data_IF_838848005649
#
_entry.id   IF_838848005649
#
_cell.length_a   1.000
_cell.length_b   1.000
_cell.length_c   1.000
_cell.angle_alpha   90.00
_cell.angle_beta   90.00
_cell.angle_gamma   90.00
#
_symmetry.space_group_name_H-M   'P 1'
#
loop_
_entity.id
_entity.type
_entity.pdbx_description
1 polymer ?
#
# COMPACT_ATOMS: atom_id res chain seq x y z
N UNK A 1 -16.68 31.05 35.76
CA UNK A 1 -17.19 30.27 36.65
C UNK A 1 -17.35 28.78 35.88
N UNK A 2 -18.82 28.54 35.82
CA UNK A 2 -19.16 26.53 35.62
C UNK A 2 -17.92 26.36 34.17
N UNK A 3 -18.10 26.98 33.29
CA UNK A 3 -17.61 26.72 32.07
C UNK A 3 -15.59 26.68 32.09
N UNK A 4 -15.04 27.72 32.88
CA UNK A 4 -13.86 27.56 33.06
C UNK A 4 -13.64 26.36 33.97
N UNK A 5 -14.15 26.03 34.92
CA UNK A 5 -13.96 24.33 35.64
C UNK A 5 -14.02 23.26 34.56
N UNK A 6 -14.84 23.20 33.39
CA UNK A 6 -15.08 22.09 32.90
C UNK A 6 -14.04 22.25 31.86
N UNK A 7 -13.70 23.36 31.54
CA UNK A 7 -12.36 23.81 30.86
C UNK A 7 -11.44 22.99 30.99
N UNK A 8 -11.01 23.17 32.58
CA UNK A 8 -10.27 22.98 32.89
C UNK A 8 -9.57 21.30 33.15
N UNK A 9 -11.19 20.67 33.23
CA UNK A 9 -11.59 19.02 33.19
C UNK A 9 -10.68 18.48 32.06
N UNK A 10 -11.53 19.43 31.02
CA UNK A 10 -10.97 18.95 29.91
C UNK A 10 -9.68 19.23 29.42
N UNK A 11 -9.01 19.79 29.52
CA UNK A 11 -7.55 19.86 29.91
C UNK A 11 -6.86 18.98 30.79
N UNK A 12 -7.27 18.81 31.37
CA UNK A 12 -6.31 17.58 32.39
C UNK A 12 -6.74 16.14 31.84
N UNK A 13 -7.79 15.91 31.54
CA UNK A 13 -7.97 14.88 31.18
C UNK A 13 -7.59 14.39 29.29
N UNK A 14 -7.43 15.48 28.84
CA UNK A 14 -6.73 15.25 27.54
C UNK A 14 -5.19 15.29 27.69
N UNK A 15 -4.51 15.70 28.93
CA UNK A 15 -3.46 15.63 29.32
C UNK A 15 -3.07 13.83 29.85
N UNK A 16 -3.73 13.54 30.95
CA UNK A 16 -4.00 12.13 30.72
C UNK A 16 -4.36 11.23 30.20
N UNK A 17 -4.70 11.55 29.32
CA UNK A 17 -4.89 10.44 27.41
C UNK A 17 -3.91 10.61 27.25
N UNK A 18 -2.98 11.67 26.80
CA UNK A 18 -1.68 11.87 26.09
C UNK A 18 -0.71 10.72 27.31
N UNK A 19 -0.71 11.12 27.94
CA UNK A 19 0.25 10.14 29.13
C UNK A 19 -0.21 8.58 28.99
N UNK A 20 -1.57 8.37 28.73
CA UNK A 20 -1.76 6.94 28.71
C UNK A 20 -0.99 6.34 27.42
N UNK A 21 -1.63 7.24 26.53
CA UNK A 21 -1.20 7.14 24.72
C UNK A 21 0.02 6.70 24.47
N UNK A 22 1.02 7.81 24.96
CA UNK A 22 2.31 8.26 24.68
C UNK A 22 3.03 7.00 25.74
N UNK A 23 3.06 6.62 26.78
CA UNK A 23 3.99 5.23 27.57
C UNK A 23 3.08 4.45 26.67
N UNK A 24 1.76 3.79 26.10
CA UNK A 24 1.63 2.53 25.47
C UNK A 24 2.19 2.49 24.37
N UNK A 25 2.22 3.31 23.29
CA UNK A 25 2.99 3.79 22.09
C UNK A 25 4.16 3.34 22.51
N UNK A 26 5.16 4.11 23.32
CA UNK A 26 6.71 4.05 23.37
C UNK A 26 7.06 2.51 24.41
N UNK A 27 5.93 2.32 25.00
CA UNK A 27 6.70 0.62 25.37
C UNK A 27 6.61 -0.40 24.03
N UNK A 28 5.02 -0.51 23.31
CA UNK A 28 5.07 -1.04 22.10
C UNK A 28 5.96 -1.16 21.11
N UNK A 29 6.10 0.46 20.86
CA UNK A 29 7.15 0.78 19.63
C UNK A 29 8.63 0.48 19.86
N UNK A 30 8.81 0.68 21.21
CA UNK A 30 10.05 0.91 21.64
C UNK A 30 11.17 2.23 21.53
N UNK A 31 10.48 2.98 20.59
CA UNK A 31 10.63 4.23 20.28
C UNK A 31 10.03 5.62 20.97
N UNK A 32 10.44 6.59 21.11
CA UNK A 32 9.42 7.72 22.11
C UNK A 32 8.44 8.71 20.90
N UNK A 33 7.76 8.60 20.82
CA UNK A 33 6.21 8.92 19.85
C UNK A 33 5.66 9.88 20.48
N UNK A 34 5.71 10.93 20.23
CA UNK A 34 4.20 11.84 20.66
C UNK A 34 3.11 11.81 19.94
N UNK A 35 2.30 11.17 20.50
CA UNK A 35 1.14 10.49 19.81
C UNK A 35 -0.23 11.48 19.71
N UNK A 36 0.12 13.06 20.69
CA UNK A 36 -0.20 14.06 20.10
C UNK A 36 -0.96 14.46 19.12
N UNK A 37 -2.28 15.34 18.86
CA UNK A 37 -3.15 15.51 17.59
C UNK A 37 -2.15 17.58 17.84
N UNK A 38 -2.35 17.77 18.73
CA UNK A 38 -1.82 18.69 18.67
C UNK A 38 -0.03 18.65 19.10
N UNK A 39 0.51 19.82 19.09
CA UNK A 39 2.29 19.69 19.18
C UNK A 39 2.42 19.80 20.81
N UNK A 40 1.04 20.14 21.36
CA UNK A 40 1.72 20.10 23.06
C UNK A 40 1.33 18.46 23.58
N UNK A 41 1.29 18.05 24.81
CA UNK A 41 1.11 17.03 25.04
C UNK A 41 -0.54 16.90 25.93
N UNK A 42 -1.39 16.98 24.62
CA UNK A 42 -2.83 17.27 24.89
C UNK A 42 -3.55 15.84 24.00
N UNK A 43 -4.80 15.15 24.30
CA UNK A 43 -5.67 14.79 22.87
C UNK A 43 -6.87 15.23 23.28
N UNK A 44 -7.11 16.19 22.64
CA UNK A 44 -8.09 16.54 22.91
C UNK A 44 -9.46 15.07 22.65
N UNK A 45 -9.37 14.38 22.00
CA UNK A 45 -10.27 13.19 22.18
C UNK A 45 -10.71 12.92 23.49
N UNK A 46 -9.65 12.36 23.86
CA UNK A 46 -9.80 11.93 25.79
C UNK A 46 -10.72 13.16 26.55
N UNK A 47 -9.94 14.39 26.29
CA UNK A 47 -10.62 15.49 27.10
C UNK A 47 -12.29 15.34 27.20
N UNK A 48 -12.96 15.63 25.67
CA UNK A 48 -14.22 15.61 25.27
C UNK A 48 -14.92 14.49 25.75
N UNK A 49 -14.26 13.18 25.77
CA UNK A 49 -14.91 11.84 25.98
C UNK A 49 -15.22 11.73 27.41
N UNK A 50 -14.04 12.01 28.34
CA UNK A 50 -14.24 11.93 29.64
C UNK A 50 -14.76 13.16 29.89
N UNK A 51 -15.04 14.30 29.71
CA UNK A 51 -15.76 15.93 30.40
C UNK A 51 -16.96 15.68 29.96
N UNK A 52 -17.65 14.99 28.92
CA UNK A 52 -18.85 14.35 28.37
C UNK A 52 -19.31 13.47 29.42
N UNK A 53 -18.67 12.22 29.86
CA UNK A 53 -19.17 11.29 30.67
C UNK A 53 -18.96 11.64 32.17
N UNK A 54 -18.03 12.78 32.63
CA UNK A 54 -18.33 13.58 33.74
C UNK A 54 -19.89 13.81 33.86
N UNK A 55 -20.25 14.84 32.93
CA UNK A 55 -20.99 16.17 32.45
C UNK A 55 -22.22 14.53 32.47
N UNK A 56 -22.46 13.74 31.64
CA UNK A 56 -23.75 12.82 31.86
C UNK A 56 -24.06 11.66 32.78
N UNK A 57 -23.04 11.38 33.60
CA UNK A 57 -23.11 10.34 34.59
C UNK A 57 -23.23 10.84 35.84
N UNK A 58 -22.35 12.03 36.40
CA UNK A 58 -21.75 12.89 37.68
C UNK A 58 -22.96 13.99 37.93
N UNK A 59 -23.16 14.73 36.76
CA UNK A 59 -23.25 16.48 36.82
C UNK A 59 -24.91 16.34 36.85
N UNK A 60 -25.07 15.98 35.07
CA UNK A 60 -26.54 15.80 34.79
C UNK A 60 -27.22 14.58 35.50
N UNK A 61 -28.40 14.82 36.51
CA UNK A 61 -29.22 13.41 36.92
C UNK A 61 -29.93 12.97 35.46
N UNK A 62 -29.56 11.93 34.77
CA UNK A 62 -30.17 11.60 33.88
C UNK A 62 -30.59 10.50 34.62
N UNK A 63 -30.43 10.37 35.66
CA UNK A 63 -31.64 9.53 36.55
C UNK A 63 -32.28 10.47 37.84
N UNK A 64 -33.78 10.49 37.31
CA UNK A 64 -34.64 11.23 38.31
C UNK A 64 -35.04 10.18 39.56
N UNK A 65 -33.71 9.00 39.92
CA UNK A 65 -34.35 8.69 41.51
C UNK A 65 -32.53 8.43 41.82
N UNK A 66 -32.97 8.70 42.81
CA UNK A 66 -31.66 8.82 43.96
C UNK A 66 -30.54 7.50 43.99
N UNK A 67 -30.09 7.09 42.84
CA UNK A 67 -29.33 6.03 42.85
C UNK A 67 -28.04 6.20 41.67
N UNK A 68 -27.16 6.09 42.17
CA UNK A 68 -25.25 5.80 41.34
C UNK A 68 -26.42 5.32 40.20
N UNK A 69 -25.66 6.08 38.70
CA UNK A 69 -26.11 5.45 37.61
C UNK A 69 -25.15 4.03 37.71
N UNK A 70 -26.00 2.82 37.09
CA UNK A 70 -25.11 1.53 37.27
C UNK A 70 -24.38 0.95 35.83
N UNK A 71 -23.48 0.51 36.26
CA UNK A 71 -22.50 0.01 35.54
C UNK A 71 -22.26 -0.18 34.08
N UNK A 72 -23.74 -0.56 33.90
CA UNK A 72 -24.16 -1.00 32.33
C UNK A 72 -24.72 0.17 31.40
N UNK A 73 -25.06 1.06 32.13
CA UNK A 73 -25.42 2.59 31.89
C UNK A 73 -24.17 3.25 31.57
N UNK A 74 -23.09 3.30 32.41
CA UNK A 74 -22.13 3.89 32.01
C UNK A 74 -21.27 3.32 30.77
N UNK A 75 -21.24 1.95 30.64
CA UNK A 75 -20.25 0.97 29.89
C UNK A 75 -21.27 1.30 28.42
N UNK A 76 -22.45 1.39 27.97
CA UNK A 76 -22.91 1.28 27.59
C UNK A 76 -23.19 3.56 26.82
N UNK A 77 -23.26 3.91 27.63
CA UNK A 77 -23.46 5.05 27.09
C UNK A 77 -21.50 5.68 26.98
N UNK A 78 -20.69 5.12 27.62
CA UNK A 78 -19.02 5.27 27.10
C UNK A 78 -18.65 5.05 25.43
N UNK A 79 -19.62 3.29 25.44
CA UNK A 79 -19.58 2.86 24.18
C UNK A 79 -19.67 3.64 23.53
N UNK A 80 -21.29 3.83 22.81
CA UNK A 80 -21.60 4.66 22.17
C UNK A 80 -21.19 6.16 21.70
N UNK A 81 -20.88 6.60 23.17
CA UNK A 81 -20.24 8.06 23.20
C UNK A 81 -18.74 7.46 22.09
N UNK A 82 -17.70 7.00 22.25
CA UNK A 82 -16.68 7.06 21.67
C UNK A 82 -16.98 6.56 20.46
N UNK A 83 -17.89 5.89 19.86
CA UNK A 83 -17.97 5.25 18.82
C UNK A 83 -18.62 6.77 18.01
N UNK A 84 -19.51 7.46 18.06
CA UNK A 84 -19.24 8.81 17.24
C UNK A 84 -18.47 10.09 17.85
N UNK A 85 -18.00 9.92 18.65
CA UNK A 85 -16.39 11.00 18.53
C UNK A 85 -15.27 10.23 18.00
N UNK A 86 -14.91 9.18 18.35
CA UNK A 86 -13.79 8.34 16.88
C UNK A 86 -14.31 8.73 15.19
N UNK A 87 -15.53 8.02 14.90
CA UNK A 87 -16.09 8.18 13.81
C UNK A 87 -16.36 9.47 13.28
N UNK A 88 -16.74 10.39 13.91
CA UNK A 88 -16.70 11.97 13.71
C UNK A 88 -15.68 12.17 13.26
N UNK A 89 -14.64 12.75 14.70
CA UNK A 89 -13.13 13.26 14.54
C UNK A 89 -12.36 12.51 12.92
N UNK A 90 -12.37 11.15 13.17
CA UNK A 90 -11.88 10.43 11.72
C UNK A 90 -12.10 10.93 10.15
N UNK A 91 -14.03 11.72 10.33
CA UNK A 91 -14.40 11.83 9.38
C UNK A 91 -13.97 13.45 9.03
N UNK A 92 -14.06 13.97 9.84
CA UNK A 92 -13.56 15.61 9.96
C UNK A 92 -12.78 15.69 9.29
N UNK A 93 -11.17 14.84 9.78
CA UNK A 93 -10.00 14.88 10.09
C UNK A 93 -9.46 14.35 7.93
N UNK A 94 -10.71 13.22 7.47
CA UNK A 94 -10.08 12.99 6.33
C UNK A 94 -10.64 13.77 5.34
N UNK A 95 -12.08 14.53 5.77
CA UNK A 95 -12.96 15.46 4.72
C UNK A 95 -12.11 16.86 4.05
N UNK A 96 -11.26 17.41 5.79
CA UNK A 96 -10.54 18.58 5.75
C UNK A 96 -9.51 18.32 5.16
N UNK A 97 -8.40 17.31 5.54
CA UNK A 97 -6.92 17.32 5.48
C UNK A 97 -6.61 15.62 4.54
N UNK A 98 -7.69 15.11 4.21
CA UNK A 98 -7.34 14.03 2.99
C UNK A 98 -6.31 12.85 4.00
N UNK A 99 -6.37 12.79 5.75
CA UNK A 99 -5.71 12.45 6.24
C UNK A 99 -6.22 11.45 7.08
N UNK A 100 -6.16 10.07 7.77
CA UNK A 100 -6.49 9.49 8.65
C UNK A 100 -5.20 8.93 9.76
N UNK A 101 -5.62 9.52 11.21
CA UNK A 101 -4.76 9.45 12.13
C UNK A 101 -4.86 7.69 12.88
N UNK A 102 -5.80 6.99 12.66
CA UNK A 102 -5.79 5.67 12.62
C UNK A 102 -6.50 4.76 11.54
N UNK A 103 -6.25 3.31 11.63
CA UNK A 103 -7.20 2.41 10.48
C UNK A 103 -7.30 1.26 11.17
N UNK A 104 -8.67 0.66 11.96
CA UNK A 104 -8.51 0.22 11.98
C UNK A 104 -9.25 -1.07 11.31
N UNK A 105 -8.62 -0.97 9.66
CA UNK A 105 -9.35 -1.78 8.34
C UNK A 105 -9.27 -3.49 9.01
N UNK A 106 -7.53 -3.93 9.53
CA UNK A 106 -7.74 -5.28 9.64
C UNK A 106 -8.65 -5.83 10.82
N UNK A 107 -9.42 -5.19 11.54
CA UNK A 107 -9.92 -5.69 12.68
C UNK A 107 -11.52 -5.78 12.65
N UNK A 108 -12.10 -6.94 13.00
CA UNK A 108 -12.88 -7.37 13.01
C UNK A 108 -14.23 -6.89 13.36
N UNK A 109 -15.75 -6.25 12.40
CA UNK A 109 -16.47 -5.18 12.84
C UNK A 109 -16.08 -3.95 12.57
N UNK A 110 -15.31 -3.48 11.98
CA UNK A 110 -15.15 -2.19 11.27
C UNK A 110 -15.88 -1.92 10.30
N UNK A 111 -16.26 -0.09 10.74
CA UNK A 111 -16.72 0.63 9.83
C UNK A 111 -15.97 1.41 9.37
N UNK A 112 -15.79 1.11 7.96
CA UNK A 112 -14.98 1.98 6.83
C UNK A 112 -13.13 2.47 7.36
N UNK A 113 -13.44 1.35 8.14
CA UNK A 113 -12.03 1.20 9.04
C UNK A 113 -11.74 2.35 10.51
N UNK A 114 -12.59 3.11 10.60
CA UNK A 114 -12.81 4.31 11.44
C UNK A 114 -13.24 4.18 12.67
N UNK A 115 -13.84 3.49 12.91
CA UNK A 115 -14.41 2.77 14.25
C UNK A 115 -14.59 0.95 13.84
N UNK A 116 -14.23 0.21 15.20
CA UNK A 116 -14.45 -1.35 15.35
C UNK A 116 -14.88 -1.57 16.83
N UNK A 117 -15.61 -2.42 16.62
CA UNK A 117 -16.71 -3.10 17.81
C UNK A 117 -15.85 -3.20 19.09
N UNK A 118 -14.49 -3.89 18.81
CA UNK A 118 -13.55 -4.19 19.85
C UNK A 118 -13.15 -3.54 20.80
N UNK A 119 -12.33 -2.02 19.88
CA UNK A 119 -12.17 -0.86 20.53
C UNK A 119 -13.28 0.08 21.07
N UNK A 120 -14.68 0.06 20.66
CA UNK A 120 -16.01 0.26 21.17
C UNK A 120 -16.25 0.08 22.28
N UNK A 121 -16.20 -1.89 22.56
CA UNK A 121 -16.27 -1.89 23.52
C UNK A 121 -15.16 -1.47 24.70
N UNK A 122 -13.82 -2.03 24.33
CA UNK A 122 -12.89 -1.13 25.18
C UNK A 122 -13.01 0.13 26.20
N UNK A 123 -13.37 0.90 25.03
CA UNK A 123 -13.84 2.45 25.88
C UNK A 123 -14.96 2.32 26.48
N UNK A 124 -15.98 1.04 26.23
CA UNK A 124 -16.89 1.36 27.52
C UNK A 124 -16.47 0.83 28.67
N UNK A 125 -15.56 0.24 28.41
CA UNK A 125 -14.93 -0.49 29.38
C UNK A 125 -14.14 0.47 30.77
N UNK A 126 -13.23 1.27 29.57
CA UNK A 126 -12.39 2.36 30.08
C UNK A 126 -13.20 3.36 30.85
N UNK A 127 -14.73 3.31 30.11
CA UNK A 127 -15.43 4.48 30.60
C UNK A 127 -15.49 4.64 31.73
N UNK A 128 -15.98 2.88 32.56
CA UNK A 128 -16.61 2.96 33.70
C UNK A 128 -15.08 3.15 34.51
N UNK A 129 -14.02 2.67 34.18
CA UNK A 129 -12.81 3.07 34.83
C UNK A 129 -12.41 4.06 35.30
N UNK A 130 -12.46 5.10 34.15
CA UNK A 130 -12.23 6.85 33.79
C UNK A 130 -13.23 7.41 35.26
N UNK A 131 -14.72 7.15 34.55
CA UNK A 131 -15.77 8.20 35.58
C UNK A 131 -15.98 7.43 37.33
N UNK A 132 -15.67 6.31 37.34
CA UNK A 132 -15.48 5.80 38.62
C UNK A 132 -14.00 6.21 39.42
N UNK A 133 -13.41 5.96 39.30
CA UNK A 133 -11.83 6.17 39.58
C UNK A 133 -11.23 7.54 39.11
N UNK A 134 -11.02 8.11 37.76
CA UNK A 134 -10.39 8.93 37.64
C UNK A 134 -10.92 10.50 37.58
N UNK A 135 -12.23 10.59 37.48
CA UNK A 135 -13.14 11.88 37.39
C UNK A 135 -13.57 12.07 39.27
N UNK A 136 -13.79 11.48 39.82
CA UNK A 136 -13.91 11.68 41.13
C UNK A 136 -12.46 12.53 41.73
N UNK A 137 -11.55 12.16 42.36
CA UNK A 137 -10.50 12.79 42.60
C UNK A 137 -9.96 13.92 41.74
N UNK A 138 -10.42 14.08 40.80
CA UNK A 138 -10.11 15.70 39.90
C UNK A 138 -11.30 16.66 40.21
N UNK A 139 -12.23 16.22 40.48
CA UNK A 139 -13.41 16.69 40.91
C UNK A 139 -13.05 17.69 42.12
N UNK A 140 -12.51 16.81 43.31
CA UNK A 140 -12.83 16.75 44.50
C UNK A 140 -11.34 18.05 44.50
N UNK A 141 -10.19 17.75 43.32
CA UNK A 141 -9.08 18.33 43.42
C UNK A 141 -9.32 19.99 43.38
N UNK A 142 -10.12 20.00 41.90
CA UNK A 142 -10.41 21.20 41.19
C UNK A 142 -11.74 22.11 42.58
N UNK A 143 -12.18 21.14 43.39
CA UNK A 143 -12.88 21.64 44.16
C UNK A 143 -12.49 23.01 45.22
N UNK A 144 -11.26 22.20 45.78
CA UNK A 144 -10.62 22.80 46.89
C UNK A 144 -9.58 24.22 46.14
N UNK A 145 -9.61 24.83 44.65
CA UNK A 145 -9.08 25.45 44.10
C UNK A 145 -10.25 26.99 44.18
N UNK A 146 -10.15 28.05 45.01
CA UNK A 146 -10.72 29.41 44.85
C UNK A 146 -11.01 29.78 43.10
N UNK A 147 -12.15 30.35 43.59
CA UNK A 147 -12.75 30.50 41.95
C UNK A 147 -12.17 31.60 41.43
N UNK A 148 -11.50 32.21 41.73
CA UNK A 148 -10.69 33.52 40.59
C UNK A 148 -9.22 32.80 40.34
N UNK A 149 -8.85 31.97 40.90
CA UNK A 149 -7.53 30.85 40.24
C UNK A 149 -7.98 29.93 39.11
N UNK A 150 -9.30 29.37 39.62
CA UNK A 150 -10.01 28.49 38.05
C UNK A 150 -9.97 29.05 37.25
N UNK A 151 -10.74 30.76 36.96
CA UNK A 151 -10.95 31.24 36.18
C UNK A 151 -9.44 31.93 35.77
N UNK A 152 -8.29 32.16 36.31
CA UNK A 152 -7.11 32.76 35.75
C UNK A 152 -6.76 31.79 35.30
N UNK A 153 -6.06 30.44 35.46
CA UNK A 153 -5.86 28.95 34.82
C UNK A 153 -6.80 29.00 33.64
N UNK A 154 -7.71 28.64 33.49
CA UNK A 154 -8.88 28.33 32.52
C UNK A 154 -8.71 29.29 31.77
N UNK A 155 -8.19 30.82 31.64
CA UNK A 155 -8.03 31.84 30.76
C UNK A 155 -6.43 31.34 29.84
N UNK A 156 -5.36 31.24 30.94
CA UNK A 156 -4.23 31.09 30.30
C UNK A 156 -4.35 29.78 29.39
N UNK A 157 -4.97 28.54 29.95
CA UNK A 157 -4.58 27.40 29.33
C UNK A 157 -6.01 27.44 28.08
N UNK A 158 -6.66 28.16 27.68
CA UNK A 158 -7.51 28.49 26.72
C UNK A 158 -6.56 29.37 25.61
N UNK A 159 -5.67 29.97 26.03
CA UNK A 159 -5.26 30.99 25.16
C UNK A 159 -3.66 30.02 24.47
N UNK A 160 -3.37 29.38 25.36
CA UNK A 160 -2.03 28.04 25.00
C UNK A 160 -2.86 26.92 24.54
N UNK A 161 -3.99 26.61 24.50
CA UNK A 161 -4.63 25.67 24.02
C UNK A 161 -5.11 26.09 22.49
N UNK A 162 -5.59 27.17 22.37
CA UNK A 162 -5.95 27.99 21.33
C UNK A 162 -4.68 28.14 20.49
N UNK A 163 -3.32 28.85 20.28
CA UNK A 163 -2.33 28.63 20.01
C UNK A 163 -2.05 27.59 19.29
N UNK A 164 -1.95 26.48 19.89
CA UNK A 164 -1.19 25.34 19.42
C UNK A 164 -2.16 24.34 18.54
N UNK A 165 -3.63 24.79 18.99
CA UNK A 165 -4.47 24.34 17.93
C UNK A 165 -4.17 24.98 16.55
N UNK A 166 -4.29 26.42 16.56
CA UNK A 166 -3.95 27.47 15.43
C UNK A 166 -3.13 26.80 14.67
N UNK A 167 -1.74 26.63 15.21
CA UNK A 167 -0.60 26.47 14.79
C UNK A 167 -0.84 24.94 14.00
N UNK A 168 -1.45 23.86 14.91
CA UNK A 168 -1.26 22.60 14.35
C UNK A 168 -2.55 22.47 13.28
N UNK A 169 -3.50 23.59 13.01
CA UNK A 169 -4.12 23.80 11.87
C UNK A 169 -3.14 23.94 10.50
N UNK A 170 -2.49 24.80 10.89
CA UNK A 170 -2.37 26.03 9.81
C UNK A 170 -1.26 24.60 9.45
N UNK A 171 0.01 24.16 9.89
CA UNK A 171 0.84 22.75 9.69
C UNK A 171 -0.04 22.08 9.07
N UNK A 172 -1.27 21.39 9.21
CA UNK A 172 -1.90 20.15 8.65
C UNK A 172 -2.65 21.04 7.37
N UNK A 173 -3.10 22.09 7.32
CA UNK A 173 -3.82 22.77 6.08
C UNK A 173 -2.37 22.77 4.91
N UNK A 174 -1.37 23.47 5.11
CA UNK A 174 0.21 23.51 4.80
C UNK A 174 0.60 22.24 3.75
N UNK A 175 0.68 21.02 4.83
CA UNK A 175 1.34 19.46 4.20
C UNK A 175 -0.46 19.08 3.82
N UNK A 176 -1.48 19.20 4.00
CA UNK A 176 -2.59 18.74 2.60
C UNK A 176 -2.42 19.29 1.49
N UNK A 177 -1.61 20.31 1.19
CA UNK A 177 -1.83 20.93 0.12
C UNK A 177 -0.79 20.75 -0.58
N UNK A 178 0.39 20.43 0.16
CA UNK A 178 1.58 20.37 -0.31
C UNK A 178 1.66 18.86 -0.87
N UNK A 179 1.11 18.04 -0.05
CA UNK A 179 0.29 15.95 -0.52
C UNK A 179 -0.40 16.31 -1.88
N UNK A 180 -1.13 17.13 -1.97
CA UNK A 180 -1.93 17.38 -3.25
C UNK A 180 -1.07 17.84 -4.36
N UNK A 181 -0.63 18.66 -4.41
CA UNK A 181 0.43 18.94 -5.48
C UNK A 181 1.24 18.48 -5.61
N UNK A 182 2.02 17.13 -4.65
CA UNK A 182 2.94 15.98 -4.60
C UNK A 182 2.34 14.88 -5.80
N UNK A 183 1.46 14.52 -4.91
CA UNK A 183 0.37 13.31 -5.90
C UNK A 183 -0.13 14.00 -7.95
N UNK A 184 -0.73 15.78 -7.60
CA UNK A 184 -0.79 15.87 -9.36
C UNK A 184 0.52 15.94 -10.08
N UNK A 185 1.90 16.18 -9.06
CA UNK A 185 3.17 15.84 -10.12
C UNK A 185 3.32 14.50 -10.10
N UNK A 186 3.13 13.51 -9.62
CA UNK A 186 3.18 12.28 -9.81
C UNK A 186 1.95 12.16 -10.66
N UNK A 187 1.12 12.30 -10.93
CA UNK A 187 0.03 11.95 -11.81
C UNK A 187 0.37 12.30 -13.10
N UNK A 188 0.90 13.53 -13.37
CA UNK A 188 1.32 14.16 -14.82
C UNK A 188 2.33 13.62 -15.19
N UNK A 189 3.26 12.91 -13.95
CA UNK A 189 4.99 12.45 -14.82
C UNK A 189 4.68 10.59 -15.21
N UNK A 190 3.24 10.20 -14.59
CA UNK A 190 2.81 8.94 -14.66
C UNK A 190 1.94 9.06 -16.23
N UNK A 191 0.99 10.12 -16.67
CA UNK A 191 0.52 9.79 -17.72
C UNK A 191 1.60 10.08 -18.74
N UNK A 192 2.59 11.27 -18.73
CA UNK A 192 3.63 11.58 -19.55
C UNK A 192 4.62 10.13 -20.29
N UNK A 193 4.48 9.21 -19.10
CA UNK A 193 5.52 8.05 -18.94
C UNK A 193 4.94 7.03 -19.72
N UNK A 194 3.50 6.52 -19.61
CA UNK A 194 2.62 6.02 -20.13
C UNK A 194 2.24 6.13 -22.05
N UNK A 195 2.04 8.01 -21.67
CA UNK A 195 2.27 8.61 -23.12
C UNK A 195 3.64 7.81 -24.23
N UNK A 196 4.52 8.50 -23.75
CA UNK A 196 5.37 8.18 -24.20
C UNK A 196 5.79 6.61 -24.53
N UNK A 197 5.81 5.98 -23.58
CA UNK A 197 5.42 4.19 -23.44
C UNK A 197 4.66 3.74 -24.68
N UNK A 198 3.40 4.52 -24.82
CA UNK A 198 2.85 3.48 -25.90
C UNK A 198 3.33 4.26 -27.25
N UNK A 199 3.40 5.51 -27.62
CA UNK A 199 4.40 6.09 -28.52
C UNK A 199 5.80 5.29 -29.09
N UNK A 200 6.58 5.31 -28.33
CA UNK A 200 7.48 3.89 -28.56
C UNK A 200 7.20 2.65 -28.56
N UNK A 201 6.29 1.69 -28.11
CA UNK A 201 5.51 0.88 -29.03
C UNK A 201 5.19 0.54 -29.85
N UNK A 202 3.88 2.20 -30.37
CA UNK A 202 3.81 1.90 -31.50
C UNK A 202 4.57 2.42 -32.53
N UNK A 203 5.49 2.90 -32.22
CA UNK A 203 6.94 2.95 -33.42
C UNK A 203 7.33 1.94 -33.40
N UNK A 204 7.87 0.86 -32.20
CA UNK A 204 8.64 -0.90 -32.15
C UNK A 204 7.46 -1.39 -33.28
N UNK A 205 6.19 -1.46 -33.33
CA UNK A 205 4.91 -1.97 -33.79
C UNK A 205 5.29 -1.45 -35.77
N UNK A 206 5.29 -0.41 -35.64
CA UNK A 206 5.49 -0.19 -37.39
C UNK A 206 6.78 -0.41 -38.16
N UNK A 207 8.16 -0.14 -37.15
CA UNK A 207 9.40 -0.72 -37.33
C UNK A 207 9.34 -1.93 -37.35
N UNK A 208 8.82 -3.12 -36.92
CA UNK A 208 8.68 -4.17 -37.21
C UNK A 208 7.77 -4.39 -38.38
N UNK A 209 6.40 -4.42 -38.72
CA UNK A 209 5.65 -4.16 -39.88
C UNK A 209 6.43 -3.66 -40.97
N UNK A 210 7.23 -2.44 -41.45
CA UNK A 210 8.10 -2.29 -42.29
C UNK A 210 9.56 -3.56 -42.37
N UNK A 211 10.02 -3.62 -41.29
CA UNK A 211 10.96 -4.60 -41.55
C UNK A 211 10.46 -5.89 -41.91
N UNK A 212 9.35 -6.58 -41.86
CA UNK A 212 8.30 -7.76 -42.02
C UNK A 212 8.07 -7.08 -43.96
N UNK A 213 7.41 -5.93 -44.07
CA UNK A 213 7.18 -5.90 -45.69
C UNK A 213 8.07 -5.87 -46.28
N UNK A 214 9.75 -5.30 -45.99
CA UNK A 214 10.85 -5.30 -46.34
C UNK A 214 11.50 -6.58 -46.95
N UNK A 215 11.61 -7.66 -45.62
CA UNK A 215 11.20 -8.89 -45.60
C UNK A 215 10.57 -9.76 -46.38
N UNK A 216 9.49 -9.26 -46.41
CA UNK A 216 8.41 -9.71 -47.81
C UNK A 216 8.71 -9.84 -48.69
N UNK A 217 9.16 -8.32 -49.16
CA UNK A 217 9.77 -7.81 -50.34
C UNK A 217 11.07 -8.46 -51.12
N UNK A 218 12.02 -8.51 -50.16
CA UNK A 218 13.54 -9.14 -50.56
C UNK A 218 13.03 -10.81 -50.67
N UNK A 219 12.51 -11.38 -49.99
CA UNK A 219 11.65 -12.69 -49.90
C UNK A 219 11.16 -12.99 -51.74
N UNK A 220 10.05 -11.77 -51.83
CA UNK A 220 10.02 -11.68 -53.33
C UNK A 220 10.86 -11.49 -54.30
N UNK A 221 11.45 -11.05 -54.64
CA UNK A 221 12.53 -10.59 -55.47
C UNK A 221 13.59 -11.57 -55.26
N UNK A 222 13.76 -12.36 -53.89
CA UNK A 222 14.69 -14.03 -54.15
C UNK A 222 13.90 -14.81 -54.76
N UNK A 223 12.78 -14.81 -55.18
CA UNK A 223 11.89 -15.56 -55.78
C UNK A 223 11.98 -15.42 -57.32
N UNK A 224 11.72 -14.52 -57.67
CA UNK A 224 11.74 -14.07 -58.52
C UNK A 224 13.17 -13.63 -59.80
N UNK A 225 14.43 -13.42 -58.99
CA UNK A 225 15.53 -13.74 -59.41
C UNK A 225 16.32 -15.26 -59.29
N UNK A 226 15.94 -16.07 -58.73
CA UNK A 226 16.10 -17.54 -58.93
C UNK A 226 15.04 -18.30 -59.57
N UNK A 227 13.86 -17.92 -60.42
CA UNK A 227 13.55 -18.21 -61.16
C UNK A 227 14.08 -18.50 -62.88
N UNK A 228 15.07 -17.17 -63.11
CA UNK A 228 15.73 -17.31 -64.44
C UNK A 228 17.12 -17.65 -64.24
N UNK A 229 17.84 -17.92 -63.48
CA UNK A 229 19.35 -18.31 -63.14
C UNK A 229 19.28 -19.74 -62.81
N UNK A 230 18.52 -20.04 -62.06
CA UNK A 230 18.60 -21.61 -61.49
C UNK A 230 17.86 -22.82 -62.36
N UNK A 231 17.60 -22.67 -63.45
CA UNK A 231 17.31 -23.59 -64.80
C UNK A 231 18.38 -23.79 -65.45
N UNK A 232 19.75 -22.69 -65.88
CA UNK A 232 20.65 -22.85 -66.61
C UNK A 232 21.89 -23.78 -65.84
N UNK A 233 22.04 -23.04 -64.40
CA UNK A 233 22.69 -23.81 -63.77
C UNK A 233 22.83 -25.05 -63.20
N UNK A 234 21.51 -25.64 -62.72
CA UNK A 234 21.25 -26.75 -62.17
C UNK A 234 21.25 -28.07 -63.42
N UNK A 235 22.01 -28.00 -64.68
CA UNK A 235 22.31 -28.66 -65.83
C UNK A 235 23.50 -29.37 -66.19
N UNK A 236 24.53 -28.19 -65.28
CA UNK A 236 26.28 -28.62 -65.75
C UNK A 236 26.67 -28.93 -64.46
N UNK A 237 26.14 -28.86 -63.18
CA UNK A 237 26.75 -28.72 -61.42
C UNK A 237 26.38 -30.00 -61.12
N UNK A 238 26.16 -31.75 -61.57
CA UNK A 238 25.34 -32.58 -61.09
C UNK A 238 25.58 -33.48 -61.53
N UNK A 239 26.55 -34.19 -61.97
CA UNK A 239 27.33 -35.77 -62.19
C UNK A 239 28.50 -35.71 -62.05
N UNK A 240 29.48 -34.84 -62.52
CA UNK A 240 31.30 -35.18 -62.99
C UNK A 240 32.07 -35.06 -61.54
N UNK A 241 31.99 -33.89 -60.74
CA UNK A 241 32.72 -33.77 -59.83
C UNK A 241 32.60 -34.16 -58.19
N UNK A 242 31.38 -35.11 -58.15
CA UNK A 242 30.92 -35.63 -56.57
C UNK A 242 31.71 -37.51 -57.08
N UNK A 243 31.56 -37.90 -58.04
CA UNK A 243 31.94 -39.17 -58.67
C UNK A 243 33.06 -39.46 -58.37
N UNK A 244 34.45 -38.33 -59.40
CA UNK A 244 35.47 -38.46 -58.58
C UNK A 244 36.46 -38.48 -57.63
N UNK A 245 35.33 -37.49 -56.75
CA UNK A 245 35.68 -37.84 -55.55
C UNK A 245 35.82 -38.52 -54.40
N UNK A 246 35.03 -39.62 -54.65
CA UNK A 246 34.67 -41.09 -53.95
C UNK A 246 35.59 -42.18 -54.15
N UNK A 247 35.97 -42.07 -56.20
CA UNK A 247 36.78 -42.96 -56.34
C UNK A 247 37.99 -42.91 -55.39
N UNK A 248 38.58 -41.95 -54.98
CA UNK A 248 40.10 -41.78 -54.12
C UNK A 248 40.11 -41.82 -53.27
N UNK A 249 39.67 -41.86 -52.20
CA UNK A 249 39.41 -41.27 -50.77
C UNK A 249 40.56 -43.48 -50.10
N UNK A 250 41.14 -42.60 -49.42
CA UNK A 250 41.70 -43.92 -48.42
C UNK A 250 41.31 -43.93 -47.16
N UNK A 251 41.81 -45.82 -46.98
CA UNK A 251 41.03 -46.25 -45.87
C UNK A 251 41.46 -45.51 -44.54
N UNK A 252 42.04 -44.57 -44.16
CA UNK A 252 42.85 -43.77 -43.18
C UNK A 252 41.76 -42.91 -42.99
N UNK A 253 41.14 -42.64 -43.79
CA UNK A 253 40.18 -41.32 -43.80
C UNK A 253 38.41 -42.13 -43.62
N UNK A 254 38.45 -43.00 -43.77
CA UNK A 254 37.47 -44.14 -43.47
C UNK A 254 37.08 -44.45 -41.80
N UNK A 255 38.26 -44.22 -41.14
CA UNK A 255 38.35 -44.42 -39.67
C UNK A 255 38.25 -43.44 -38.35
N UNK A 256 37.96 -42.30 -39.06
CA UNK A 256 37.42 -40.77 -38.16
C UNK A 256 36.59 -40.80 -37.75
N UNK A 257 35.31 -41.40 -38.71
CA UNK A 257 34.17 -41.38 -38.63
C UNK A 257 33.08 -41.85 -37.67
N UNK A 258 33.77 -43.03 -37.15
CA UNK A 258 33.60 -44.45 -36.05
C UNK A 258 33.02 -43.73 -34.73
N UNK A 259 33.42 -42.16 -34.40
CA UNK A 259 32.53 -41.73 -33.29
C UNK A 259 31.47 -40.48 -32.98
N UNK A 260 30.94 -40.24 -34.55
CA UNK A 260 29.79 -39.43 -34.68
C UNK A 260 28.64 -40.08 -34.74
N UNK A 261 28.52 -40.83 -33.56
CA UNK A 261 26.86 -41.70 -33.20
C UNK A 261 26.28 -40.52 -32.05
N UNK A 262 27.11 -39.38 -31.82
CA UNK A 262 26.56 -38.26 -30.78
C UNK A 262 26.42 -37.06 -30.94
N UNK A 263 26.09 -36.59 -32.27
CA UNK A 263 25.93 -35.34 -32.49
C UNK A 263 24.42 -35.33 -33.11
N UNK A 264 23.39 -34.72 -32.05
CA UNK A 264 22.38 -34.30 -32.71
C UNK A 264 22.06 -33.16 -33.00
N UNK A 265 21.68 -32.54 -33.90
CA UNK A 265 21.82 -31.33 -34.55
C UNK A 265 20.14 -30.87 -35.02
N UNK A 266 19.54 -30.03 -34.98
CA UNK A 266 18.15 -29.59 -34.93
C UNK A 266 17.19 -29.30 -36.51
N UNK A 267 17.66 -30.13 -37.59
CA UNK A 267 17.38 -30.19 -39.03
C UNK A 267 16.75 -31.22 -38.87
N UNK A 268 15.41 -31.74 -39.33
CA UNK A 268 14.98 -33.08 -39.37
C UNK A 268 14.95 -33.89 -40.93
N UNK A 269 15.92 -33.16 -41.67
CA UNK A 269 15.95 -33.67 -42.89
C UNK A 269 17.51 -34.38 -43.14
N UNK A 270 18.07 -34.07 -42.05
CA UNK A 270 19.48 -34.81 -41.66
C UNK A 270 19.65 -36.10 -40.82
N UNK A 271 18.63 -36.46 -40.01
CA UNK A 271 18.06 -37.14 -39.57
C UNK A 271 17.92 -38.34 -40.54
N UNK A 272 16.52 -37.79 -41.67
CA UNK A 272 15.72 -38.55 -42.53
C UNK A 272 17.03 -39.52 -43.65
N UNK A 273 18.11 -38.36 -43.48
CA UNK A 273 19.13 -39.13 -45.05
C UNK A 273 20.18 -39.89 -44.28
N UNK A 274 20.27 -40.01 -42.80
CA UNK A 274 21.44 -40.74 -41.91
C UNK A 274 20.66 -42.03 -41.72
N UNK A 275 19.16 -41.74 -41.59
CA UNK A 275 18.47 -43.33 -41.13
C UNK A 275 18.66 -43.77 -42.54
N UNK A 276 18.50 -43.38 -43.98
CA UNK A 276 18.18 -44.14 -45.45
C UNK A 276 19.59 -44.79 -45.11
N UNK A 277 20.63 -43.85 -45.51
CA UNK A 277 21.94 -44.29 -45.36
C UNK A 277 22.28 -45.89 -44.30
N UNK A 278 21.66 -45.50 -43.43
CA UNK A 278 22.03 -46.83 -42.24
C UNK A 278 21.48 -48.21 -42.80
N UNK A 279 20.06 -47.52 -42.89
CA UNK A 279 19.02 -48.63 -43.21
C UNK A 279 19.63 -49.41 -44.78
N UNK A 280 20.07 -48.40 -45.88
CA UNK A 280 20.86 -49.41 -46.90
C UNK A 280 22.15 -50.42 -46.54
N UNK A 281 22.80 -49.45 -45.62
CA UNK A 281 24.19 -50.47 -45.10
C UNK A 281 23.58 -51.89 -44.25
N UNK A 282 22.38 -51.86 -43.58
CA UNK A 282 21.85 -52.84 -42.63
C UNK A 282 21.56 -54.14 -44.05
N UNK A 283 21.19 -53.42 -45.46
CA UNK A 283 20.56 -54.34 -46.31
C UNK A 283 21.95 -55.06 -46.80
N UNK A 284 22.91 -54.51 -46.90
CA UNK A 284 23.88 -54.55 -47.88
C UNK A 284 25.10 -55.51 -47.22
N UNK A 285 24.47 -56.01 -46.09
CA UNK A 285 25.23 -56.69 -44.94
C UNK A 285 24.25 -58.56 -44.69
N UNK A 286 23.31 -58.73 -45.42
CA UNK A 286 22.80 -60.07 -45.71
C UNK A 286 22.33 -60.20 -46.91
N UNK A 287 23.36 -59.71 -48.16
CA UNK A 287 24.01 -61.02 -49.40
C UNK A 287 25.01 -60.74 -48.82
#
# INVERSE_FOLDING_TARGET
>A
MIICRYFLYFIIYSFLGWIYETCYCTIHEKSWENRGFLYGPCIPLYGVGATLAQILFLDLPIHCTSCKPSYVTIFIGCAVGSFFLEYGTSYVLEKRFHARWWDYSDFPLNINGRVCLVFTLCFGFAGILVTQLIVPPIVELIALIPSVVIELLALIFMFIFGMDMALTISALTTFAKDFERINEQINSQMAERVAALQTNLEESKIARIEKAAVKKEVALMKKELNAEKLAEIKEQLSTEAVKQWVLNATETQRGQFRHIAKFTHPVASTKALLEKGSEFLRHKKKE
#
